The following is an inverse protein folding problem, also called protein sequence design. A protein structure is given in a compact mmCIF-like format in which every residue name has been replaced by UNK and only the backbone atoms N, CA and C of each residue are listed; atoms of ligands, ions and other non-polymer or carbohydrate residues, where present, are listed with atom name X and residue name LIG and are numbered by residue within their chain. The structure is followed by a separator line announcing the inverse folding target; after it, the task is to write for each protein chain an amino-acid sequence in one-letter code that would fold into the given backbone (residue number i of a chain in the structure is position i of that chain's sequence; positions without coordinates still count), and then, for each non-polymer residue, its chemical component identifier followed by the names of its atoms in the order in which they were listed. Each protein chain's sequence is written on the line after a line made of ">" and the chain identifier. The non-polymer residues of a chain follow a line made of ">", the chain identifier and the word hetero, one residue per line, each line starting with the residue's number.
data_IF_886983261011
#
_entry.id   IF_886983261011
#
_cell.length_a   1.000
_cell.length_b   1.000
_cell.length_c   1.000
_cell.angle_alpha   90.00
_cell.angle_beta   90.00
_cell.angle_gamma   90.00
#
_symmetry.space_group_name_H-M   'P 1'
#
loop_
_entity.id
_entity.type
_entity.pdbx_description
1 polymer ?
#
# COMPACT_ATOMS: atom_id res chain seq x y z
N UNK A 1 -5.82 -20.18 5.41
CA UNK A 1 -4.29 -20.12 5.55
C UNK A 1 -3.63 -18.72 5.02
N UNK A 2 -2.91 -18.51 5.73
CA UNK A 2 -2.82 -16.89 5.66
C UNK A 2 -1.20 -16.80 5.70
N UNK A 3 -0.62 -16.24 4.53
CA UNK A 3 1.07 -16.43 4.77
C UNK A 3 1.73 -14.85 4.79
N UNK A 4 2.87 -14.48 5.62
CA UNK A 4 3.30 -13.28 5.96
C UNK A 4 4.30 -12.96 4.72
N UNK A 5 4.08 -12.01 4.12
CA UNK A 5 4.84 -11.38 2.89
C UNK A 5 5.40 -10.33 3.81
N UNK A 6 7.48 -10.28 3.42
CA UNK A 6 7.51 -9.05 3.50
C UNK A 6 8.46 -8.75 2.61
N UNK A 7 8.15 -7.12 2.29
CA UNK A 7 8.34 -6.32 0.97
C UNK A 7 9.74 -5.57 1.66
N UNK A 8 10.79 -5.44 1.00
CA UNK A 8 11.67 -4.80 1.03
C UNK A 8 12.19 -3.62 -0.10
N UNK A 9 11.40 -2.19 -0.39
CA UNK A 9 11.17 -1.97 -1.80
C UNK A 9 12.45 -0.30 -1.09
N UNK A 10 13.30 -0.21 -2.43
CA UNK A 10 14.03 0.88 -2.60
C UNK A 10 13.24 1.93 -2.90
N UNK A 11 12.76 3.08 -2.73
CA UNK A 11 11.67 3.86 -3.40
C UNK A 11 12.66 5.18 -3.34
N UNK A 12 12.49 5.96 -3.73
CA UNK A 12 12.74 7.47 -4.32
C UNK A 12 11.36 8.37 -3.82
N UNK A 13 11.57 9.12 -3.40
CA UNK A 13 9.85 10.14 -3.79
C UNK A 13 8.97 10.38 -4.46
N UNK A 14 9.38 10.11 -5.16
CA UNK A 14 8.38 10.18 -6.63
C UNK A 14 7.92 8.94 -6.61
N UNK A 15 8.53 7.58 -6.52
CA UNK A 15 8.05 6.10 -6.23
C UNK A 15 7.56 5.92 -5.22
N UNK A 16 7.51 6.98 -4.29
CA UNK A 16 6.92 6.31 -2.89
C UNK A 16 5.32 7.21 -3.36
N UNK A 17 5.34 8.16 -3.51
CA UNK A 17 4.56 8.96 -3.73
C UNK A 17 3.68 8.47 -4.70
N UNK A 18 4.15 7.95 -6.25
CA UNK A 18 3.23 7.11 -6.76
C UNK A 18 2.96 5.98 -6.14
N UNK A 19 3.55 5.13 -4.96
CA UNK A 19 2.79 4.31 -4.84
C UNK A 19 1.67 4.86 -3.78
N UNK A 20 1.53 5.82 -2.63
CA UNK A 20 1.01 6.37 -1.81
C UNK A 20 -0.39 6.80 -3.00
N UNK A 21 -0.47 7.29 -3.61
CA UNK A 21 -1.32 7.82 -4.82
C UNK A 21 -2.17 6.25 -4.80
N UNK A 22 -1.26 5.54 -5.57
CA UNK A 22 -2.31 4.00 -6.01
C UNK A 22 -2.73 3.73 -5.04
N UNK A 23 -2.52 3.45 -3.45
CA UNK A 23 -2.68 2.65 -2.41
C UNK A 23 -4.08 3.52 -2.11
N UNK A 24 -3.99 4.64 -2.32
CA UNK A 24 -5.34 5.80 -1.82
C UNK A 24 -6.54 5.11 -2.63
N UNK A 25 -6.20 4.40 -3.56
CA UNK A 25 -7.63 4.23 -4.73
C UNK A 25 -8.03 2.70 -5.03
N UNK A 26 -8.07 2.23 -3.45
CA UNK A 26 -8.10 0.30 -4.07
C UNK A 26 -9.35 0.03 -4.34
N UNK A 27 -10.72 0.71 -4.66
CA UNK A 27 -11.49 0.12 -5.21
C UNK A 27 -11.12 0.46 -6.79
N UNK A 28 -10.80 1.20 -7.50
CA UNK A 28 -10.33 1.74 -8.42
C UNK A 28 -9.45 0.67 -9.22
N UNK A 29 -8.42 0.03 -8.04
CA UNK A 29 -7.84 -1.18 -8.68
C UNK A 29 -8.81 -2.15 -8.87
N UNK A 30 -9.39 -2.29 -7.72
CA UNK A 30 -10.08 -3.90 -7.42
C UNK A 30 -10.71 -3.72 -8.45
N UNK A 31 -12.04 -2.90 -8.75
CA UNK A 31 -13.21 -2.60 -10.17
C UNK A 31 -11.94 -2.86 -11.03
N UNK A 32 -10.71 -2.57 -11.57
CA UNK A 32 -10.17 -2.56 -13.06
C UNK A 32 -9.38 -4.30 -12.53
N UNK A 33 -9.32 -4.88 -11.86
CA UNK A 33 -8.59 -6.68 -11.89
C UNK A 33 -9.58 -7.47 -12.22
N UNK A 34 -10.85 -7.18 -11.11
CA UNK A 34 -11.81 -8.48 -10.92
C UNK A 34 -13.20 -7.49 -11.10
N UNK A 35 -13.49 -7.19 -12.27
CA UNK A 35 -14.52 -6.33 -12.44
C UNK A 35 -15.86 -7.01 -12.36
N UNK A 36 -15.74 -8.15 -12.47
CA UNK A 36 -16.80 -8.81 -12.31
C UNK A 36 -17.26 -10.11 -10.79
N UNK A 37 -15.89 -9.81 -10.33
CA UNK A 37 -15.91 -10.74 -8.97
C UNK A 37 -15.84 -9.95 -8.27
N UNK A 38 -16.79 -9.89 -7.16
CA UNK A 38 -16.96 -9.11 -5.49
C UNK A 38 -16.43 -9.75 -4.69
N UNK A 39 -16.43 -10.78 -5.07
CA UNK A 39 -15.43 -11.67 -3.68
C UNK A 39 -13.95 -11.29 -4.20
N UNK A 40 -13.47 -11.53 -5.00
CA UNK A 40 -12.13 -11.34 -5.59
C UNK A 40 -11.61 -9.62 -5.24
N UNK A 41 -12.63 -8.77 -5.68
CA UNK A 41 -12.43 -7.44 -5.59
C UNK A 41 -12.41 -7.14 -4.12
N UNK A 42 -13.02 -7.90 -3.15
CA UNK A 42 -12.61 -7.57 -2.02
C UNK A 42 -11.64 -8.06 -1.47
N UNK A 43 -11.26 -9.10 -1.82
CA UNK A 43 -9.82 -9.70 -1.54
C UNK A 43 -8.63 -8.44 -2.15
N UNK A 44 -8.78 -8.08 -2.92
CA UNK A 44 -7.91 -7.34 -3.88
C UNK A 44 -8.20 -5.84 -2.59
N UNK A 45 -9.35 -5.34 -2.15
CA UNK A 45 -9.27 -3.83 -1.49
C UNK A 45 -8.24 -4.40 -0.13
N UNK A 46 -8.51 -5.40 0.56
CA UNK A 46 -8.28 -5.82 1.54
C UNK A 46 -6.28 -5.81 1.62
N UNK A 47 -6.34 -6.55 0.42
CA UNK A 47 -4.71 -6.22 0.45
C UNK A 47 -3.90 -5.18 0.00
N UNK A 48 -4.62 -4.11 -0.68
CA UNK A 48 -4.34 -2.73 -1.04
C UNK A 48 -3.88 -1.96 0.50
N UNK A 49 -5.08 -2.12 0.89
CA UNK A 49 -5.18 -1.59 2.78
C UNK A 49 -4.04 -2.19 3.62
N UNK A 50 -3.75 -3.16 3.89
CA UNK A 50 -2.87 -3.76 4.13
C UNK A 50 -1.82 -2.94 3.90
N UNK A 51 -1.19 -3.42 2.95
CA UNK A 51 0.09 -2.62 2.43
C UNK A 51 -0.16 -0.81 2.65
N UNK A 52 -1.04 -0.49 2.08
CA UNK A 52 -1.45 1.17 2.68
C UNK A 52 -0.98 1.66 4.29
N UNK A 53 -1.90 0.67 4.91
CA UNK A 53 -1.13 0.84 6.44
C UNK A 53 0.44 0.94 7.04
N UNK A 54 0.98 -0.40 6.15
CA UNK A 54 2.44 -0.29 6.10
C UNK A 54 3.59 0.62 5.48
N UNK A 55 3.10 1.21 4.64
CA UNK A 55 3.90 2.46 3.94
C UNK A 55 3.22 3.57 4.78
N UNK A 56 2.19 4.05 5.21
CA UNK A 56 1.59 5.11 6.49
C UNK A 56 2.32 5.22 7.85
N UNK A 57 2.73 3.94 8.08
CA UNK A 57 3.69 3.87 9.31
C UNK A 57 5.11 3.95 9.00
N UNK A 58 5.54 3.30 7.34
CA UNK A 58 6.86 3.97 7.44
C UNK A 58 7.10 5.81 6.93
N UNK A 59 6.15 6.20 6.40
CA UNK A 59 6.03 7.49 5.94
C UNK A 59 6.21 8.03 7.87
N UNK A 60 4.91 8.05 8.54
CA UNK A 60 5.81 8.33 10.04
C UNK A 60 6.85 7.94 10.54
N UNK A 61 7.41 6.86 10.36
CA UNK A 61 8.90 6.65 10.93
C UNK A 61 9.68 7.75 10.14
N UNK A 62 9.81 8.23 9.41
CA UNK A 62 10.58 9.06 8.56
C UNK A 62 10.63 10.41 9.00
N UNK A 63 9.05 10.75 8.81
CA UNK A 63 9.02 12.06 9.38
C UNK A 63 8.94 12.34 11.22
N UNK A 64 9.51 11.48 11.79
CA UNK A 64 9.96 11.45 13.32
C UNK A 64 10.81 11.08 13.69
N UNK A 65 11.96 11.01 12.32
CA UNK A 65 13.57 10.94 12.90
C UNK A 65 13.84 12.20 13.53
N UNK A 66 14.35 12.39 14.71
CA UNK A 66 14.77 13.71 15.05
C UNK A 66 16.08 13.97 14.39
N UNK A 67 16.16 15.31 13.85
CA UNK A 67 17.75 15.59 13.37
C UNK A 67 18.39 15.34 14.06
N UNK A 68 19.67 14.21 14.00
CA UNK A 68 20.65 14.84 15.04
C UNK A 68 22.11 15.05 14.44
N UNK A 69 21.70 16.46 14.75
CA UNK A 69 23.10 17.42 14.84
C UNK A 69 24.50 16.98 15.30
#
# INVERSE_FOLDING_TARGET
>A
MTRRVVLNLDLNENDFNALSLLLAQPQAVAQLVAPQDVREQARVIDVLCEMAGAIEEQGNYLDRQPEVS
#
